data_IF_348027320262
#
_entry.id   IF_348027320262
#
_cell.length_a   1.000
_cell.length_b   1.000
_cell.length_c   1.000
_cell.angle_alpha   90.00
_cell.angle_beta   90.00
_cell.angle_gamma   90.00
#
_symmetry.space_group_name_H-M   'P 1'
#
loop_
_entity.id
_entity.type
_entity.pdbx_description
1 polymer ?
#
# COMPACT_ATOMS: atom_id res chain seq x y z
N UNK A 1 6.03 10.79 16.73
CA UNK A 1 4.60 10.83 16.37
C UNK A 1 4.22 9.47 15.53
N UNK A 2 3.33 8.90 15.69
CA UNK A 2 3.30 7.36 14.67
C UNK A 2 1.89 8.23 14.05
N UNK A 3 2.12 8.18 12.98
CA UNK A 3 1.30 8.80 11.63
C UNK A 3 1.12 8.19 10.73
N UNK A 4 1.54 6.58 10.81
CA UNK A 4 1.00 5.45 9.88
C UNK A 4 0.65 4.14 10.51
N UNK A 5 -0.26 3.70 10.56
CA UNK A 5 -0.06 1.93 10.65
C UNK A 5 -0.77 1.29 9.47
N UNK A 6 0.87 -0.03 9.16
CA UNK A 6 0.44 -0.88 7.79
C UNK A 6 0.39 -2.00 8.54
N UNK A 7 -0.88 -2.52 8.30
CA UNK A 7 -1.44 -3.77 8.82
C UNK A 7 -1.13 -5.01 7.61
N UNK A 8 -0.28 -5.70 7.38
CA UNK A 8 0.21 -6.29 6.07
C UNK A 8 -0.23 -8.03 5.93
N UNK A 9 -1.27 -8.81 5.09
CA UNK A 9 -1.16 -9.93 5.34
C UNK A 9 0.31 -11.10 4.77
N UNK A 10 1.03 -10.16 4.81
CA UNK A 10 2.47 -10.55 4.40
C UNK A 10 3.66 -9.73 4.79
N UNK A 11 4.77 -9.90 5.39
CA UNK A 11 6.11 -9.52 5.86
C UNK A 11 6.59 -8.97 4.35
N UNK A 12 6.18 -9.45 3.57
CA UNK A 12 7.14 -8.83 1.44
C UNK A 12 6.33 -7.47 1.60
N UNK A 13 4.99 -7.66 1.71
CA UNK A 13 4.34 -6.42 1.32
C UNK A 13 4.33 -5.81 2.41
N UNK A 14 4.73 -5.49 3.71
CA UNK A 14 4.88 -4.83 4.61
C UNK A 14 5.91 -4.23 4.38
N UNK A 15 6.63 -5.09 4.11
CA UNK A 15 8.36 -4.03 4.04
C UNK A 15 8.65 -3.67 2.91
N UNK A 16 8.18 -4.05 1.73
CA UNK A 16 7.45 -3.37 0.31
C UNK A 16 7.02 -1.92 0.25
N UNK A 17 5.86 -2.18 0.67
CA UNK A 17 4.99 -0.62 1.33
C UNK A 17 6.23 0.17 2.67
N UNK A 18 6.21 -0.22 3.34
CA UNK A 18 7.68 0.34 4.32
C UNK A 18 8.60 1.05 3.57
N UNK A 19 9.46 0.32 3.10
CA UNK A 19 10.68 0.63 1.93
C UNK A 19 9.99 2.29 1.24
N UNK A 20 8.80 2.20 0.41
CA UNK A 20 8.11 3.27 -0.36
C UNK A 20 8.43 4.59 0.62
N UNK A 21 7.92 4.38 1.66
CA UNK A 21 7.51 5.31 3.02
C UNK A 21 9.07 5.71 3.32
N UNK A 22 9.75 4.89 3.77
CA UNK A 22 11.47 5.22 3.83
C UNK A 22 12.28 6.00 2.86
N UNK A 23 11.27 5.87 1.61
CA UNK A 23 12.18 6.45 0.49
C UNK A 23 11.32 7.91 0.29
N UNK A 24 10.59 8.04 1.07
CA UNK A 24 9.92 9.52 0.97
C UNK A 24 10.05 10.11 2.26
N UNK A 25 10.88 9.87 2.53
CA UNK A 25 11.91 10.28 4.23
C UNK A 25 10.92 10.49 5.47
N UNK A 26 9.84 9.14 5.55
CA UNK A 26 9.25 8.98 7.15
C UNK A 26 10.51 7.55 7.43
N UNK A 27 10.58 8.04 8.52
CA UNK A 27 11.04 6.75 9.72
C UNK A 27 9.45 5.66 10.26
N UNK A 28 10.24 4.27 9.57
CA UNK A 28 9.81 3.17 9.29
C UNK A 28 10.14 2.02 10.28
N UNK A 29 9.26 1.47 11.04
CA UNK A 29 9.86 0.37 11.59
C UNK A 29 9.07 -1.12 11.36
N UNK A 30 9.02 -1.51 11.16
CA UNK A 30 8.92 -3.55 10.87
C UNK A 30 8.83 -4.31 12.19
N UNK A 31 7.15 -4.45 12.88
CA UNK A 31 6.86 -4.85 13.60
C UNK A 31 6.70 -6.18 13.68
N UNK A 32 7.63 -7.49 13.99
CA UNK A 32 7.28 -8.97 14.10
C UNK A 32 6.75 -9.55 15.27
N UNK A 33 6.41 -8.84 16.39
CA UNK A 33 5.81 -9.00 17.53
C UNK A 33 5.22 -8.37 18.23
N UNK A 34 3.91 -8.25 18.62
CA UNK A 34 3.34 -6.94 19.39
C UNK A 34 3.64 -6.82 20.34
N UNK A 35 4.49 -7.09 21.01
CA UNK A 35 4.44 -7.19 22.17
C UNK A 35 5.67 -6.49 22.56
N UNK A 36 6.36 -6.43 21.57
CA UNK A 36 7.67 -5.16 20.89
C UNK A 36 7.53 -4.10 20.68
N UNK A 37 5.71 -3.71 20.39
CA UNK A 37 5.36 -2.42 20.41
C UNK A 37 5.85 -0.58 20.59
N UNK A 38 5.69 -1.20 22.12
CA UNK A 38 6.31 -0.01 22.85
C UNK A 38 8.04 0.86 23.00
N UNK A 39 9.17 0.00 22.00
CA UNK A 39 10.19 -0.21 21.77
C UNK A 39 10.19 0.53 20.40
N UNK A 40 9.10 0.89 19.50
CA UNK A 40 8.86 1.58 18.70
C UNK A 40 8.48 2.84 18.23
N UNK A 41 8.45 3.53 19.39
CA UNK A 41 7.36 5.02 19.89
C UNK A 41 8.14 6.00 18.96
N UNK A 42 9.55 5.81 18.58
CA UNK A 42 10.49 6.82 17.54
C UNK A 42 9.87 6.85 16.10
N UNK A 43 9.40 5.83 15.55
CA UNK A 43 8.85 5.69 14.07
C UNK A 43 7.44 6.51 13.79
N UNK A 44 7.64 7.17 12.56
CA UNK A 44 6.57 7.83 12.55
C UNK A 44 5.48 6.81 11.91
N UNK A 45 6.06 5.80 11.19
CA UNK A 45 5.06 4.69 10.11
C UNK A 45 5.70 2.73 11.08
N UNK A 46 4.43 2.30 11.22
CA UNK A 46 4.92 1.32 12.02
C UNK A 46 3.76 0.22 10.54
N UNK A 47 4.84 -0.84 10.64
CA UNK A 47 4.36 -2.27 9.66
C UNK A 47 4.60 -3.47 10.67
N UNK A 48 3.27 -3.97 10.17
CA UNK A 48 2.99 -4.92 11.32
C UNK A 48 2.77 -6.12 9.85
N UNK A 49 2.93 -7.46 10.26
CA UNK A 49 2.33 -8.83 9.73
C UNK A 49 1.59 -9.45 10.25
N UNK A 50 0.96 -9.55 9.79
CA UNK A 50 -0.51 -10.97 10.23
C UNK A 50 -0.25 -12.01 9.81
N UNK A 51 0.24 -12.43 8.88
CA UNK A 51 0.62 -13.68 7.60
C UNK A 51 -0.67 -14.20 7.86
N UNK A 52 -1.65 -13.68 7.20
CA UNK A 52 -3.04 -13.92 7.09
C UNK A 52 -3.57 -13.89 5.99
N UNK A 53 -2.57 -13.82 4.82
CA UNK A 53 -3.11 -14.31 3.16
C UNK A 53 -3.50 -15.75 3.32
N UNK A 54 -3.03 -17.20 3.69
CA UNK A 54 -3.29 -18.23 3.71
C UNK A 54 -3.97 -18.49 4.77
N UNK A 55 -4.55 -17.80 5.52
CA UNK A 55 -5.94 -18.29 7.06
C UNK A 55 -7.21 -18.47 6.29
N UNK A 56 -7.40 -19.15 7.06
CA UNK A 56 -8.98 -18.99 6.89
C UNK A 56 -10.01 -17.43 7.12
N UNK A 57 -10.90 -17.25 6.72
CA UNK A 57 -11.63 -16.14 6.47
C UNK A 57 -11.46 -15.66 7.81
N UNK A 58 -11.88 -16.13 9.13
CA UNK A 58 -12.64 -16.03 10.06
C UNK A 58 -11.12 -15.81 10.70
N UNK A 59 -10.57 -16.14 10.84
CA UNK A 59 -8.72 -16.26 11.50
C UNK A 59 -8.00 -14.83 10.84
N UNK A 60 -8.61 -14.40 9.62
CA UNK A 60 -7.47 -13.54 8.81
C UNK A 60 -8.34 -12.35 9.65
N UNK A 61 -9.97 -12.59 9.87
CA UNK A 61 -10.63 -10.94 10.18
C UNK A 61 -10.32 -10.88 11.48
N UNK A 62 -10.30 -12.39 12.83
CA UNK A 62 -9.63 -11.75 13.60
C UNK A 62 -8.23 -11.32 14.40
N UNK A 63 -7.34 -11.90 13.38
CA UNK A 63 -6.06 -11.32 13.86
C UNK A 63 -5.44 -10.11 13.72
N UNK A 64 -6.19 -9.64 12.38
CA UNK A 64 -6.61 -8.24 11.82
C UNK A 64 -7.16 -7.34 12.69
N UNK A 65 -8.15 -7.83 12.83
CA UNK A 65 -8.56 -6.71 14.31
C UNK A 65 -8.01 -6.61 15.21
N UNK A 66 -7.25 -7.85 16.20
CA UNK A 66 -6.60 -8.13 17.01
C UNK A 66 -5.22 -7.12 17.04
N UNK A 67 -4.23 -7.19 16.29
CA UNK A 67 -3.39 -6.26 15.22
C UNK A 67 -3.55 -4.84 15.45
N UNK A 68 -4.95 -4.71 14.69
CA UNK A 68 -5.36 -2.97 14.86
C UNK A 68 -5.64 -2.37 16.76
N UNK A 69 -6.14 -3.11 17.30
CA UNK A 69 -6.64 -2.87 18.42
C UNK A 69 -4.91 -2.43 19.34
N UNK A 70 -4.10 -3.14 19.12
CA UNK A 70 -2.84 -2.19 19.81
C UNK A 70 -2.39 -0.71 19.13
N UNK A 71 -3.21 -0.13 18.60
CA UNK A 71 -3.14 1.23 17.98
C UNK A 71 -4.33 2.05 18.66
N UNK A 72 -4.35 3.11 18.81
CA UNK A 72 -5.13 4.04 19.28
C UNK A 72 -5.98 4.27 18.36
N UNK A 73 -7.22 4.34 18.11
CA UNK A 73 -8.09 5.01 17.41
C UNK A 73 -8.04 6.50 17.32
N UNK A 74 -6.94 7.16 16.93
CA UNK A 74 -6.60 8.49 16.62
C UNK A 74 -6.44 9.02 15.51
N UNK A 75 -8.00 9.80 15.06
CA UNK A 75 -8.05 10.53 13.69
C UNK A 75 -6.80 11.17 12.90
N UNK A 76 -5.56 11.41 13.51
CA UNK A 76 -4.34 12.15 13.09
C UNK A 76 -3.57 10.62 12.77
N UNK A 77 -3.86 9.24 13.26
CA UNK A 77 -3.04 7.76 12.91
C UNK A 77 -4.16 7.98 11.52
N UNK A 78 -3.05 7.62 9.94
CA UNK A 78 -3.34 7.04 8.51
C UNK A 78 -3.38 5.28 8.99
N UNK A 79 -4.84 4.70 9.04
CA UNK A 79 -4.83 3.14 8.97
C UNK A 79 -5.14 2.67 7.69
N UNK A 80 -3.50 1.82 6.92
CA UNK A 80 -3.76 0.85 5.81
C UNK A 80 -3.85 -0.50 6.33
N UNK A 81 -4.50 -1.26 5.24
CA UNK A 81 -4.80 -2.44 4.89
C UNK A 81 -3.59 -2.66 3.90
N UNK A 82 -2.33 -3.42 3.97
CA UNK A 82 -1.63 -3.85 3.19
C UNK A 82 -2.46 -5.31 2.71
N UNK A 83 -2.60 -5.26 1.23
CA UNK A 83 -3.18 -6.66 0.32
C UNK A 83 -2.22 -7.06 -0.49
N UNK A 84 -2.14 -8.34 -0.70
CA UNK A 84 -1.45 -8.72 -2.27
C UNK A 84 -1.87 -8.08 -3.58
N UNK A 85 -0.75 -7.56 -4.38
CA UNK A 85 -1.03 -7.15 -5.57
C UNK A 85 -1.79 -8.05 -7.05
N UNK A 86 -1.84 -8.77 -6.22
CA UNK A 86 -3.01 -10.14 -6.98
C UNK A 86 -4.28 -10.27 -6.55
N UNK A 87 -4.84 -9.69 -5.57
CA UNK A 87 -5.69 -9.79 -4.89
C UNK A 87 -6.12 -11.23 -4.35
N UNK A 88 -4.57 -11.72 -3.88
CA UNK A 88 -5.14 -12.75 -3.46
C UNK A 88 -5.54 -12.75 -1.74
N UNK A 89 -6.13 -14.17 -1.03
CA UNK A 89 -6.28 -14.27 -0.16
C UNK A 89 -7.63 -13.69 0.55
N UNK A 90 -8.04 -12.76 1.57
CA UNK A 90 -8.71 -12.34 2.68
C UNK A 90 -9.35 -11.13 2.18
N UNK A 91 -9.10 -10.25 1.43
CA UNK A 91 -8.88 -8.93 0.85
C UNK A 91 -10.18 -8.25 1.51
N UNK A 92 -11.34 -8.76 1.62
CA UNK A 92 -12.61 -8.38 1.87
C UNK A 92 -12.75 -8.65 3.53
N UNK A 93 -12.68 -9.63 3.88
CA UNK A 93 -12.48 -10.20 5.48
C UNK A 93 -11.50 -9.15 6.60
N UNK A 94 -10.60 -8.43 5.77
CA UNK A 94 -9.35 -7.41 6.47
C UNK A 94 -9.50 -6.20 6.50
N UNK A 95 -10.51 -5.82 5.35
CA UNK A 95 -10.99 -4.76 5.14
C UNK A 95 -12.24 -4.30 6.59
N UNK A 96 -13.23 -5.66 6.55
CA UNK A 96 -14.24 -5.74 7.18
C UNK A 96 -13.48 -5.52 8.73
N UNK A 97 -12.74 -6.14 9.11
CA UNK A 97 -11.76 -6.27 10.44
C UNK A 97 -11.26 -4.73 10.92
N UNK A 98 -9.89 -4.26 10.00
CA UNK A 98 -10.16 -2.69 10.11
C UNK A 98 -11.41 -2.04 10.43
N UNK A 99 -12.49 -2.02 8.97
CA UNK A 99 -13.64 -1.18 9.51
C UNK A 99 -14.31 -1.39 10.99
N UNK A 100 -14.66 -2.75 11.04
CA UNK A 100 -15.21 -3.01 12.49
C UNK A 100 -14.43 -2.20 13.91
N UNK A 101 -13.42 -2.35 13.84
CA UNK A 101 -11.95 -1.59 14.61
C UNK A 101 -12.38 -0.28 14.86
N UNK A 102 -11.99 0.65 13.29
CA UNK A 102 -11.72 1.74 13.61
C UNK A 102 -13.71 2.48 14.01
N UNK A 103 -14.87 2.19 13.38
CA UNK A 103 -15.74 2.45 13.43
C UNK A 103 -16.55 2.89 12.51
N UNK A 104 -18.02 3.45 12.52
CA UNK A 104 -18.96 3.71 11.30
C UNK A 104 -18.05 5.01 10.73
N UNK A 105 -17.33 5.62 11.03
CA UNK A 105 -17.04 7.00 10.25
C UNK A 105 -16.37 6.43 9.59
N UNK A 106 -15.49 5.30 9.49
CA UNK A 106 -14.48 5.20 8.79
C UNK A 106 -14.95 4.40 7.24
N UNK A 107 -14.09 4.72 6.34
CA UNK A 107 -14.45 3.79 4.94
C UNK A 107 -13.07 3.87 4.48
N UNK A 108 -13.36 2.39 3.60
CA UNK A 108 -12.43 2.28 2.80
C UNK A 108 -11.92 2.38 1.39
N UNK A 109 -10.91 2.79 0.74
CA UNK A 109 -10.64 3.61 -0.62
C UNK A 109 -9.42 2.30 -0.72
N UNK A 110 -9.82 1.45 -1.39
CA UNK A 110 -9.34 0.57 -2.49
C UNK A 110 -8.61 1.07 -3.88
N UNK A 111 -7.42 0.65 -3.69
CA UNK A 111 -6.69 1.36 -5.20
C UNK A 111 -5.72 -0.15 -5.22
N UNK A 112 -6.24 -1.14 -6.08
CA UNK A 112 -5.56 -2.48 -6.35
C UNK A 112 -4.37 -2.01 -7.13
N UNK A 113 -4.09 -1.10 -8.09
CA UNK A 113 -2.94 -0.61 -8.64
C UNK A 113 -1.56 -0.98 -8.06
N UNK A 114 -0.27 -1.14 -8.91
CA UNK A 114 0.89 -1.19 -8.42
C UNK A 114 1.58 -0.71 -9.56
N UNK A 115 1.33 0.20 -10.47
CA UNK A 115 1.94 0.33 -11.47
C UNK A 115 3.30 -0.05 -11.67
N UNK A 116 4.06 0.55 -11.17
CA UNK A 116 5.70 0.11 -11.06
C UNK A 116 6.13 -1.57 -11.28
N UNK A 117 5.44 -2.27 -10.86
CA UNK A 117 5.09 -3.53 -10.35
C UNK A 117 4.18 -4.44 -11.74
N UNK A 118 4.20 -3.26 -12.54
CA UNK A 118 2.71 -4.04 -14.00
C UNK A 118 1.55 -4.08 -13.42
N UNK A 119 1.20 -3.89 -12.21
CA UNK A 119 -0.17 -4.40 -11.74
C UNK A 119 -1.40 -2.83 -11.99
N UNK A 120 -2.13 -2.96 -12.95
CA UNK A 120 -3.15 -1.78 -13.13
C UNK A 120 -4.70 -1.84 -13.03
N UNK A 121 -5.86 -1.12 -12.78
CA UNK A 121 -7.21 -1.56 -12.76
C UNK A 121 -7.47 -0.76 -13.95
N UNK A 122 -8.40 -1.15 -14.76
CA UNK A 122 -9.23 -0.45 -15.70
C UNK A 122 -10.51 -0.82 -16.00
N UNK A 123 -11.71 -0.12 -15.45
CA UNK A 123 -13.00 -0.62 -16.34
C UNK A 123 -13.39 -2.05 -14.98
N UNK A 124 -12.79 -1.73 -13.75
CA UNK A 124 -12.74 -2.46 -12.33
C UNK A 124 -11.98 -4.14 -12.44
N UNK A 125 -11.15 -4.33 -13.54
CA UNK A 125 -10.52 -5.24 -14.02
C UNK A 125 -9.34 -4.72 -13.61
N UNK A 126 -8.64 -6.22 -12.66
CA UNK A 126 -7.31 -5.53 -12.34
C UNK A 126 -6.62 -6.57 -13.39
N UNK A 127 -5.01 -5.65 -14.23
CA UNK A 127 -4.32 -6.55 -15.30
C UNK A 127 -3.36 -6.59 -14.59
N UNK A 128 -2.32 -7.57 -14.65
CA UNK A 128 -1.14 -7.89 -14.05
C UNK A 128 -0.23 -8.24 -15.80
N UNK A 129 0.26 -7.00 -15.65
CA UNK A 129 1.44 -7.02 -17.11
C UNK A 129 0.58 -6.91 -18.82
N UNK A 130 -0.71 -6.33 -18.29
CA UNK A 130 -1.36 -6.22 -19.24
C UNK A 130 -2.73 -7.25 -19.39
N UNK A 131 -2.03 -8.71 -18.52
CA UNK A 131 -3.35 -9.45 -18.54
C UNK A 131 -4.20 -9.69 -17.52
N UNK A 132 -4.73 -9.85 -17.93
CA UNK A 132 -6.40 -10.07 -16.86
C UNK A 132 -6.17 -11.00 -16.06
N UNK A 133 -6.21 -10.44 -14.53
CA UNK A 133 -5.71 -11.34 -13.60
C UNK A 133 -6.02 -12.72 -13.23
N UNK A 134 -7.33 -13.15 -13.56
CA UNK A 134 -7.70 -14.99 -14.02
C UNK A 134 -7.32 -15.51 -15.25
N UNK A 135 -6.71 -14.66 -15.91
CA UNK A 135 -5.73 -15.38 -17.21
C UNK A 135 -4.50 -15.26 -16.82
N UNK A 136 -3.40 -15.12 -15.56
CA UNK A 136 -2.69 -15.32 -15.35
C UNK A 136 -2.44 -16.16 -14.48
N UNK A 137 -1.07 -17.00 -13.61
CA UNK A 137 -0.70 -18.09 -13.03
C UNK A 137 -1.28 -18.10 -11.25
N UNK A 138 -1.53 -17.20 -10.89
CA UNK A 138 -2.77 -16.35 -9.93
C UNK A 138 -3.78 -17.46 -9.97
N UNK A 139 -4.35 -17.23 -10.71
CA UNK A 139 -6.26 -18.07 -11.14
C UNK A 139 -5.75 -19.40 -10.30
N UNK A 140 -4.68 -19.90 -10.54
CA UNK A 140 -3.90 -21.60 -10.61
C UNK A 140 -3.15 -21.47 -8.73
N UNK A 141 -3.14 -20.38 -7.78
CA UNK A 141 -2.87 -20.48 -6.72
C UNK A 141 -3.05 -21.84 -6.04
N UNK A 142 -2.20 -22.39 -5.22
CA UNK A 142 -2.50 -23.68 -4.82
C UNK A 142 -3.58 -23.51 -3.95
N UNK A 143 -3.32 -21.71 -3.15
CA UNK A 143 -3.59 -21.84 -1.26
C UNK A 143 -4.80 -20.81 -1.48
N UNK A 144 -4.82 -19.56 -2.57
CA UNK A 144 -5.78 -18.88 -2.27
C UNK A 144 -6.10 -18.15 -4.18
N UNK A 145 -6.60 -19.15 -4.81
CA UNK A 145 -6.91 -18.93 -6.27
C UNK A 145 -7.86 -17.51 -6.60
N UNK A 146 -7.54 -16.99 -7.92
CA UNK A 146 -8.51 -15.93 -7.85
C UNK A 146 -9.23 -15.94 -9.23
N UNK A 147 -10.38 -16.39 -9.49
CA UNK A 147 -11.56 -16.76 -9.83
C UNK A 147 -11.75 -15.52 -11.15
N UNK A 148 -12.13 -14.27 -10.56
CA UNK A 148 -12.32 -13.37 -11.23
C UNK A 148 -11.31 -12.26 -11.36
N UNK A 149 -11.54 -11.22 -12.55
CA UNK A 149 -10.41 -10.08 -12.69
C UNK A 149 -11.15 -8.81 -11.81
N UNK A 150 -12.39 -8.81 -11.77
CA UNK A 150 -13.16 -7.63 -11.53
C UNK A 150 -12.99 -7.42 -9.63
N UNK A 151 -12.27 -6.33 -9.34
CA UNK A 151 -12.03 -5.84 -8.11
C UNK A 151 -13.13 -5.64 -6.96
N UNK A 152 -13.97 -5.40 -7.59
CA UNK A 152 -15.18 -4.84 -6.81
C UNK A 152 -16.11 -6.30 -6.78
N UNK A 153 -16.02 -7.18 -7.66
CA UNK A 153 -16.44 -8.76 -7.29
C UNK A 153 -15.86 -9.72 -6.28
N UNK A 154 -14.24 -9.64 -6.01
CA UNK A 154 -13.37 -9.95 -5.12
C UNK A 154 -13.66 -9.53 -3.83
N UNK A 155 -13.99 -8.37 -3.88
CA UNK A 155 -14.23 -7.84 -2.55
C UNK A 155 -15.56 -8.05 -2.32
N UNK A 156 -16.44 -7.82 -3.04
CA UNK A 156 -18.02 -8.14 -3.09
C UNK A 156 -18.17 -9.67 -2.05
N UNK A 157 -17.75 -10.54 -2.52
CA UNK A 157 -17.44 -11.87 -2.39
C UNK A 157 -17.18 -12.29 -0.71
N UNK A 158 -16.44 -11.32 -0.17
CA UNK A 158 -16.07 -11.74 1.38
C UNK A 158 -16.29 -10.49 2.35
N UNK A 159 -16.94 -8.99 1.98
CA UNK A 159 -16.92 -8.25 2.59
C UNK A 159 -18.46 -8.06 2.93
N UNK A 160 -19.14 -7.84 4.25
CA UNK A 160 -20.50 -8.05 4.83
C UNK A 160 -20.93 -6.01 4.21
N UNK A 161 -19.87 -5.40 3.74
CA UNK A 161 -20.69 -4.03 3.65
C UNK A 161 -20.53 -3.37 2.09
N UNK A 162 -21.89 -2.59 1.93
CA UNK A 162 -21.28 -1.79 0.40
C UNK A 162 -20.33 -1.62 -0.33
N UNK A 163 -20.03 -1.97 -2.05
CA UNK A 163 -19.17 -1.81 -2.39
C UNK A 163 -19.59 -0.93 -3.62
N UNK A 164 -19.12 0.62 -3.58
CA UNK A 164 -18.78 1.14 -4.24
C UNK A 164 -17.45 1.17 -5.49
N UNK A 165 -17.87 2.21 -7.09
CA UNK A 165 -16.73 1.77 -7.77
C UNK A 165 -16.50 3.15 -8.42
N UNK A 166 -15.43 4.11 -8.67
CA UNK A 166 -15.08 4.71 -9.12
C UNK A 166 -13.83 4.47 -10.64
N UNK A 167 -14.72 4.42 -12.12
CA UNK A 167 -13.89 4.17 -13.02
C UNK A 167 -12.56 5.20 -13.56
N UNK A 168 -11.88 4.31 -13.93
CA UNK A 168 -10.87 5.39 -15.07
C UNK A 168 -10.99 6.87 -15.28
N UNK A 169 -12.88 6.26 -15.95
CA UNK A 169 -12.72 8.03 -16.51
C UNK A 169 -13.21 9.23 -16.00
N UNK A 170 -13.59 8.73 -14.75
CA UNK A 170 -14.11 9.91 -13.51
C UNK A 170 -12.02 10.17 -12.89
N UNK A 171 -11.56 9.26 -12.79
CA UNK A 171 -9.99 9.51 -12.33
C UNK A 171 -9.26 10.64 -12.74
N UNK A 172 -9.66 10.36 -14.50
CA UNK A 172 -8.85 11.14 -15.26
C UNK A 172 -9.28 12.30 -16.16
N UNK A 173 -10.60 12.85 -15.46
CA UNK A 173 -10.98 14.46 -14.77
C UNK A 173 -10.44 15.00 -14.28
N UNK A 174 -11.21 16.53 -13.66
CA UNK A 174 -10.30 17.53 -13.01
C UNK A 174 -10.60 16.73 -12.03
N UNK A 175 -9.18 17.21 -10.91
CA UNK A 175 -9.10 16.87 -9.72
C UNK A 175 -10.83 17.63 -8.70
N UNK A 176 -11.26 18.49 -9.07
CA UNK A 176 -12.89 18.68 -8.51
C UNK A 176 -13.70 17.71 -8.68
N UNK A 177 -13.84 16.94 -9.68
CA UNK A 177 -15.21 15.98 -10.14
C UNK A 177 -14.94 14.90 -9.61
N UNK A 178 -13.40 14.66 -9.51
CA UNK A 178 -12.90 13.04 -8.75
C UNK A 178 -13.36 13.25 -7.42
N UNK A 179 -13.05 15.00 -6.93
CA UNK A 179 -13.46 14.96 -5.49
C UNK A 179 -14.43 14.75 -5.20
N UNK A 180 -15.58 15.52 -6.47
CA UNK A 180 -17.11 15.18 -5.87
C UNK A 180 -17.52 13.60 -6.00
N UNK A 181 -16.94 13.26 -7.09
CA UNK A 181 -17.72 11.84 -7.21
C UNK A 181 -17.26 10.55 -6.22
N UNK A 182 -15.71 11.07 -5.51
CA UNK A 182 -15.11 10.26 -4.54
C UNK A 182 -15.94 10.38 -3.12
N UNK A 183 -16.26 11.84 -3.11
CA UNK A 183 -17.46 11.91 -1.83
C UNK A 183 -18.77 11.28 -1.93
N UNK A 184 -19.21 11.24 -3.03
CA UNK A 184 -20.63 10.94 -3.35
C UNK A 184 -20.47 9.90 -3.23
N UNK A 185 -19.44 8.88 -3.52
CA UNK A 185 -19.36 7.32 -3.34
C UNK A 185 -19.03 6.76 -2.27
N UNK A 186 -18.51 7.48 -1.07
CA UNK A 186 -18.29 6.87 0.15
C UNK A 186 -19.38 7.77 0.91
N UNK A 187 -20.14 8.80 0.88
CA UNK A 187 -21.20 8.93 1.64
C UNK A 187 -22.22 7.63 1.12
N UNK A 188 -22.15 6.85 -0.01
CA UNK A 188 -23.32 5.64 -0.11
C UNK A 188 -22.70 3.78 0.18
N UNK A 189 -21.49 4.34 0.22
CA UNK A 189 -20.94 2.87 0.00
C UNK A 189 -19.72 2.93 1.41
N UNK A 190 -19.39 2.05 2.33
CA UNK A 190 -18.56 1.72 3.07
C UNK A 190 -17.24 1.53 2.39
N UNK A 191 -17.02 0.78 1.63
CA UNK A 191 -15.92 0.36 0.61
C UNK A 191 -16.10 0.53 -0.82
N UNK A 192 -14.88 1.73 -1.29
CA UNK A 192 -15.20 2.45 -3.24
C UNK A 192 -13.93 1.66 -3.87
N UNK A 193 -13.89 0.89 -4.79
CA UNK A 193 -12.67 0.59 -5.36
C UNK A 193 -12.49 1.52 -5.93
N UNK A 194 -11.10 2.21 -6.97
CA UNK A 194 -10.87 2.81 -7.56
C UNK A 194 -9.81 2.35 -8.27
N UNK A 195 -10.43 2.47 -10.04
CA UNK A 195 -9.34 2.22 -10.81
C UNK A 195 -7.73 3.51 -10.64
N UNK A 196 -7.05 2.96 -11.26
CA UNK A 196 -5.75 3.55 -10.95
C UNK A 196 -4.46 2.79 -12.30
N UNK A 197 -4.03 3.38 -13.55
CA UNK A 197 -3.86 2.85 -14.31
C UNK A 197 -2.15 3.40 -14.28
N UNK A 198 -1.90 4.73 -13.55
CA UNK A 198 -0.48 4.71 -13.40
C UNK A 198 -0.14 5.72 -11.71
N UNK A 199 1.02 6.21 -11.53
CA UNK A 199 0.94 6.57 -10.43
C UNK A 199 0.31 8.33 -10.14
N UNK A 200 0.67 9.30 -11.25
CA UNK A 200 -0.41 9.88 -11.24
C UNK A 200 -1.45 9.77 -10.67
N UNK A 201 -2.49 8.82 -11.45
CA UNK A 201 -3.82 8.62 -11.08
C UNK A 201 -3.96 8.33 -9.46
N UNK A 202 -3.09 7.96 -9.05
CA UNK A 202 -3.15 7.12 -7.43
C UNK A 202 -2.66 8.54 -6.93
N UNK A 203 -2.00 9.35 -6.92
CA UNK A 203 -1.55 10.69 -6.53
C UNK A 203 -2.77 11.32 -6.21
N UNK A 204 -3.31 11.71 -7.82
CA UNK A 204 -4.91 11.94 -7.96
C UNK A 204 -5.80 11.64 -6.73
N UNK A 205 -6.07 10.44 -6.71
CA UNK A 205 -6.54 9.23 -5.85
C UNK A 205 -6.47 10.01 -4.11
N UNK A 206 -5.29 9.62 -4.22
CA UNK A 206 -4.85 10.45 -2.64
C UNK A 206 -5.01 11.70 -2.32
N UNK A 207 -4.91 12.36 -2.97
CA UNK A 207 -5.40 14.10 -3.06
C UNK A 207 -6.62 14.35 -2.57
N UNK A 208 -7.47 13.79 -3.23
CA UNK A 208 -9.12 13.69 -3.46
C UNK A 208 -9.01 12.80 -1.68
N UNK A 209 -8.72 11.87 -0.99
CA UNK A 209 -9.17 11.26 -0.11
C UNK A 209 -8.32 12.16 0.82
N UNK A 210 -7.36 12.60 0.87
CA UNK A 210 -7.06 13.82 2.06
C UNK A 210 -7.73 15.18 1.86
N UNK A 211 -8.44 15.42 1.43
CA UNK A 211 -9.54 16.61 0.72
C UNK A 211 -11.28 16.43 1.37
N UNK A 212 -11.53 15.19 0.88
CA UNK A 212 -13.08 14.52 1.19
C UNK A 212 -13.70 15.27 3.00
N UNK A 213 -13.10 15.33 3.68
CA UNK A 213 -13.31 15.66 5.04
C UNK A 213 -13.92 14.17 5.65
N UNK A 214 -13.75 13.00 4.90
CA UNK A 214 -14.30 11.55 5.28
C UNK A 214 -12.79 10.83 5.83
N UNK A 215 -13.20 10.33 7.04
CA UNK A 215 -12.04 9.37 7.33
C UNK A 215 -12.15 8.25 6.51
N UNK A 216 -10.75 7.83 6.03
CA UNK A 216 -10.20 6.89 4.84
C UNK A 216 -9.50 6.16 5.51
N UNK A 217 -9.53 4.73 5.06
CA UNK A 217 -8.72 3.46 5.28
C UNK A 217 -7.89 3.16 3.93
N UNK A 218 -6.66 3.06 3.76
CA UNK A 218 -5.99 2.91 2.70
C UNK A 218 -6.51 1.63 2.71
N UNK A 219 -6.64 1.02 1.13
CA UNK A 219 -6.48 -0.10 0.97
C UNK A 219 -6.07 -0.83 -0.28
N UNK A 220 -4.65 -1.46 -0.59
CA UNK A 220 -3.69 -1.05 -1.33
C UNK A 220 -2.40 -1.85 -1.15
N UNK A 221 -1.81 -2.06 -2.82
CA UNK A 221 -0.92 -2.71 -2.45
C UNK A 221 0.53 -2.37 -1.92
N UNK A 222 0.81 -1.00 -1.32
CA UNK A 222 1.21 0.23 -1.14
C UNK A 222 1.62 1.39 -1.64
N UNK A 223 1.47 1.53 -3.43
CA UNK A 223 1.78 3.09 -3.73
C UNK A 223 0.26 3.90 -3.20
N UNK A 224 -0.40 3.76 -3.14
CA UNK A 224 -2.03 4.72 -2.35
C UNK A 224 -1.59 4.33 -1.11
N UNK A 225 -1.32 3.92 -0.17
CA UNK A 225 -0.86 4.09 1.19
C UNK A 225 0.42 5.10 1.34
N UNK A 226 1.71 5.08 0.18
CA UNK A 226 2.88 5.91 0.40
C UNK A 226 2.11 7.36 -0.12
N UNK A 227 1.25 6.92 -1.36
CA UNK A 227 0.49 8.45 -1.48
C UNK A 227 -0.22 9.41 -0.54
N UNK A 228 -0.92 8.74 0.21
CA UNK A 228 -1.52 9.22 0.96
C UNK A 228 -1.66 9.49 2.07
N UNK A 229 -0.59 9.24 2.53
CA UNK A 229 0.66 9.25 3.77
C UNK A 229 1.39 10.69 3.52
N UNK A 230 2.02 10.76 2.23
CA UNK A 230 2.47 11.83 1.75
C UNK A 230 1.65 13.60 1.65
N UNK A 231 0.47 12.97 1.31
CA UNK A 231 -0.40 14.19 1.29
C UNK A 231 -1.40 14.65 2.39
N UNK A 232 -1.76 14.00 3.26
CA UNK A 232 -1.80 14.06 5.22
C UNK A 232 -0.44 14.38 5.54
N UNK A 233 0.54 14.03 5.85
CA UNK A 233 1.66 14.43 6.60
C UNK A 233 2.62 15.50 5.93
N UNK A 234 2.04 15.87 4.46
CA UNK A 234 3.58 16.90 3.65
C UNK A 234 4.62 16.73 4.05
N UNK A 235 5.34 15.33 3.99
CA UNK A 235 6.71 15.22 4.10
C UNK A 235 7.45 15.63 2.86
N UNK A 236 7.97 16.72 2.75
CA UNK A 236 8.83 16.65 1.32
C UNK A 236 10.26 15.34 1.71
N UNK A 237 10.21 14.63 0.38
CA UNK A 237 11.05 13.95 0.15
C UNK A 237 12.78 14.67 0.40
N UNK A 238 13.17 13.91 1.76
CA UNK A 238 14.36 14.56 1.75
C UNK A 238 15.42 13.70 0.74
N UNK A 239 15.93 14.72 -0.22
CA UNK A 239 17.30 14.47 -0.55
C UNK A 239 18.60 14.31 0.57
N UNK A 240 18.36 13.18 0.98
CA UNK A 240 19.70 12.94 2.08
C UNK A 240 20.84 12.52 0.85
N UNK A 241 22.04 13.53 1.12
CA UNK A 241 22.85 13.53 1.03
C UNK A 241 23.47 11.94 1.63
N UNK A 242 23.25 10.96 0.74
CA UNK A 242 23.76 9.78 1.34
C UNK A 242 25.60 9.61 1.04
N UNK A 243 26.63 10.03 2.23
CA UNK A 243 28.04 9.71 1.68
C UNK A 243 27.65 8.13 1.66
N UNK A 244 28.14 7.75 0.74
CA UNK A 244 28.30 5.96 0.70
C UNK A 244 29.75 5.71 0.86
N UNK A 245 30.47 5.16 1.82
CA UNK A 245 31.54 4.47 1.77
C UNK A 245 31.59 3.22 1.08
N UNK A 246 32.48 2.73 0.10
CA UNK A 246 32.75 1.22 -0.51
C UNK A 246 34.21 0.81 0.05
N UNK A 247 34.22 -0.43 0.35
CA UNK A 247 35.41 -1.14 0.09
C UNK A 247 35.51 -2.03 -0.66
N UNK A 248 36.51 -1.97 -1.63
CA UNK A 248 36.53 -2.69 -2.64
C UNK A 248 37.96 -3.50 -2.66
N UNK A 249 37.96 -4.87 -2.16
CA UNK A 249 38.95 -5.71 -2.16
C UNK A 249 39.26 -6.64 -3.79
N UNK A 250 38.25 -6.48 -4.31
CA UNK A 250 38.38 -7.91 -5.35
C UNK A 250 39.36 -7.46 -6.38
N UNK A 251 40.31 -7.72 -7.44
CA UNK A 251 40.77 -7.77 -8.36
C UNK A 251 40.26 -7.91 -9.54
N UNK A 252 39.42 -8.42 -9.74
CA UNK A 252 39.16 -9.10 -11.15
C UNK A 252 38.05 -7.89 -11.83
N UNK A 253 38.10 -7.99 -13.45
CA UNK A 253 38.06 -7.15 -14.84
C UNK A 253 36.59 -6.67 -14.63
N UNK A 254 35.20 -7.20 -13.95
CA UNK A 254 34.12 -6.87 -13.82
C UNK A 254 34.37 -5.96 -12.32
N UNK A 255 34.89 -5.63 -11.88
CA UNK A 255 35.23 -5.06 -11.04
C UNK A 255 36.37 -3.80 -10.90
N UNK A 256 37.31 -3.73 -11.86
CA UNK A 256 37.74 -2.93 -13.01
C UNK A 256 36.79 -1.83 -13.14
N UNK A 257 35.73 -2.38 -14.35
CA UNK A 257 35.08 -2.30 -15.26
C UNK A 257 33.71 -1.04 -14.33
N UNK A 258 33.50 -1.59 -13.33
CA UNK A 258 32.61 -1.18 -12.05
C UNK A 258 33.22 0.04 -11.63
N UNK A 259 34.11 -0.13 -11.11
CA UNK A 259 34.90 1.04 -10.78
C UNK A 259 35.22 2.57 -12.02
N UNK A 260 35.46 2.30 -13.04
CA UNK A 260 35.41 3.00 -14.33
C UNK A 260 34.65 3.75 -14.69
N UNK A 261 33.36 2.85 -14.61
CA UNK A 261 31.96 3.20 -14.43
C UNK A 261 31.61 4.26 -13.59
N UNK A 262 32.02 4.16 -11.75
CA UNK A 262 32.03 4.98 -11.18
C UNK A 262 32.43 6.13 -11.21
N UNK A 263 33.96 6.11 -11.38
CA UNK A 263 34.22 7.34 -11.62
C UNK A 263 34.22 7.71 -12.57
N UNK A 264 33.70 7.99 -13.82
CA UNK A 264 32.85 8.53 -14.75
C UNK A 264 31.68 9.33 -14.63
N UNK A 265 30.77 8.64 -13.98
CA UNK A 265 29.65 9.20 -13.94
C UNK A 265 29.28 9.70 -12.63
N UNK A 266 30.15 9.45 -11.47
CA UNK A 266 29.72 9.31 -10.09
C UNK A 266 30.84 10.66 -9.20
N UNK A 267 31.74 11.23 -10.16
CA UNK A 267 32.96 11.33 -9.26
C UNK A 267 33.48 10.94 -7.64
N UNK A 268 33.80 10.01 -7.45
CA UNK A 268 33.70 9.53 -6.24
C UNK A 268 35.76 9.86 -5.38
N UNK A 269 35.32 10.20 -4.05
CA UNK A 269 36.70 10.00 -3.54
C UNK A 269 37.70 9.09 -3.68
N UNK A 270 38.58 8.88 -3.73
CA UNK A 270 38.81 7.37 -3.73
C UNK A 270 40.20 7.56 -3.35
N UNK A 271 40.60 6.77 -1.87
CA UNK A 271 41.43 6.01 -1.35
C UNK A 271 41.89 5.02 -1.54
N UNK A 272 43.28 5.05 -2.00
CA UNK A 272 43.94 3.97 -2.40
C UNK A 272 44.58 3.56 -0.73
N UNK A 273 44.33 1.65 -0.16
CA UNK A 273 45.09 1.56 0.62
C UNK A 273 46.10 0.77 0.91
#
# INVERSE_FOLDING_TARGET
MLNTVIIADDLTGANDTGAILAQDGFSVGTVLKLEQMKDFNQYDVLCVSTNSRGMSKEDAYRVVKETASYFPKDDKILYSKRIDSTLRGNVGAEIDSILDYLGEDYHAVVVASFPASGRTSIGDILLVNGVPLQKTEVAKDPTSPVDTSRVTEIIKKQTKHSVGYIGLEKVTKSSSYLLEELTKELETHRVVAVDAQSNRDIEAIAACCSACGIKVVAIDPGPFTAALANQIFKRKKTEKEKKILCGIGSASELTRQQLKYLKETGNPFIVKI
#
